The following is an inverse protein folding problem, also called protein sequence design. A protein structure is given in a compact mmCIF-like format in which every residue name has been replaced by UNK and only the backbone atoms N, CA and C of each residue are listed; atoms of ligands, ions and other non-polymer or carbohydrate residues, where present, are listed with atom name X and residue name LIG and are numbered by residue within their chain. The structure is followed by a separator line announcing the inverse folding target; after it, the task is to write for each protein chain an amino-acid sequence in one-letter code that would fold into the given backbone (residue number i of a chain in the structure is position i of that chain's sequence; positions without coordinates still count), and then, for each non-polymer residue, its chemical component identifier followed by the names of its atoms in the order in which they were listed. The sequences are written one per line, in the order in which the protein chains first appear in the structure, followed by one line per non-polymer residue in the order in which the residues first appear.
data_IF_260076469765
#
_entry.id   IF_260076469765
#
_cell.length_a   1.000
_cell.length_b   1.000
_cell.length_c   1.000
_cell.angle_alpha   90.00
_cell.angle_beta   90.00
_cell.angle_gamma   90.00
#
_symmetry.space_group_name_H-M   'P 1'
#
loop_
_entity.id
_entity.type
_entity.pdbx_description
1 polymer ?
#
# COMPACT_ATOMS: atom_id res chain seq x y z
N UNK A 1 12.59 1.70 -32.41
CA UNK A 1 12.79 0.96 -30.81
C UNK A 1 11.52 1.42 -29.90
N UNK A 2 10.84 0.04 -29.69
CA UNK A 2 9.52 0.12 -29.06
C UNK A 2 10.19 0.91 -27.16
N UNK A 3 9.23 1.88 -27.06
CA UNK A 3 9.21 2.43 -26.04
C UNK A 3 9.10 1.51 -24.99
N UNK A 4 9.99 1.17 -24.29
CA UNK A 4 10.53 0.27 -23.04
C UNK A 4 8.49 0.54 -21.67
N UNK A 5 8.19 -0.47 -21.21
CA UNK A 5 7.35 -0.31 -20.28
C UNK A 5 7.89 0.37 -19.48
N UNK A 6 7.27 1.19 -18.89
CA UNK A 6 7.42 1.94 -17.31
C UNK A 6 6.82 0.54 -16.64
N UNK A 7 7.79 0.38 -15.61
CA UNK A 7 7.83 -0.27 -13.97
C UNK A 7 6.14 0.41 -13.55
N UNK A 8 5.47 -0.25 -12.82
CA UNK A 8 4.09 -0.04 -12.29
C UNK A 8 4.39 -0.78 -10.84
N UNK A 9 4.16 -0.29 -10.06
CA UNK A 9 4.35 -0.85 -8.31
C UNK A 9 2.64 -0.11 -7.88
N UNK A 10 2.45 -1.35 -7.36
CA UNK A 10 0.87 -1.41 -6.72
C UNK A 10 1.08 -1.84 -5.63
N UNK A 11 0.58 -1.51 -4.20
CA UNK A 11 0.14 -1.55 -3.11
C UNK A 11 -0.69 -1.94 -2.87
N UNK A 12 -1.45 -3.04 -1.84
CA UNK A 12 -2.27 -3.53 -1.23
C UNK A 12 -1.73 -3.49 0.14
N UNK A 13 -3.45 -2.63 0.73
CA UNK A 13 -3.15 -2.07 2.07
C UNK A 13 -4.12 -3.01 2.92
N UNK A 14 -4.14 -4.33 3.43
CA UNK A 14 -5.19 -4.91 3.98
C UNK A 14 -4.99 -4.51 5.33
N UNK A 15 -6.20 -5.75 6.22
CA UNK A 15 -6.00 -5.72 7.63
C UNK A 15 -4.73 -6.30 8.45
N UNK A 16 -4.40 -7.21 7.98
CA UNK A 16 -3.24 -8.19 8.44
C UNK A 16 -2.02 -7.69 7.52
N UNK A 17 -1.72 -7.56 6.39
CA UNK A 17 -0.96 -7.58 5.74
C UNK A 17 -0.92 -6.70 4.35
N UNK A 18 0.68 -5.83 4.65
CA UNK A 18 0.51 -5.02 3.32
C UNK A 18 1.64 -5.41 2.52
N UNK A 19 1.02 -5.42 1.38
CA UNK A 19 2.31 -5.73 -0.21
C UNK A 19 2.25 -4.79 -1.11
N UNK A 20 3.83 -4.97 -1.28
CA UNK A 20 4.04 -4.41 -2.70
C UNK A 20 4.25 -5.37 -3.62
N UNK A 21 4.21 -5.55 -5.15
CA UNK A 21 4.48 -5.74 -6.09
C UNK A 21 4.85 -4.56 -7.42
N UNK A 22 6.36 -4.62 -8.16
CA UNK A 22 6.79 -3.95 -9.11
C UNK A 22 6.14 -4.98 -10.27
N UNK A 23 5.34 -4.21 -11.24
CA UNK A 23 5.21 -5.70 -12.75
C UNK A 23 6.38 -4.25 -13.96
N UNK A 24 6.92 -4.91 -14.71
CA UNK A 24 7.59 -4.66 -15.27
C UNK A 24 6.37 -3.49 -16.44
N UNK A 25 5.59 -3.40 -16.65
CA UNK A 25 5.12 -2.31 -17.08
C UNK A 25 3.55 -2.99 -17.21
N UNK A 26 2.62 -2.29 -17.99
CA UNK A 26 1.37 -2.10 -18.74
C UNK A 26 1.51 -3.38 -19.74
N UNK A 27 1.10 -4.51 -19.13
CA UNK A 27 0.31 -5.62 -20.21
C UNK A 27 -0.83 -6.10 -19.82
N UNK A 28 -0.65 -7.17 -21.10
CA UNK A 28 -1.45 -8.05 -20.83
C UNK A 28 -1.77 -9.11 -19.64
N UNK A 29 -0.39 -9.50 -19.44
CA UNK A 29 0.56 -10.91 -18.86
C UNK A 29 1.76 -10.09 -18.12
N UNK A 30 1.34 -9.55 -17.33
CA UNK A 30 2.90 -8.32 -16.86
C UNK A 30 3.53 -9.39 -15.78
N UNK A 31 4.79 -9.64 -16.03
CA UNK A 31 6.07 -9.60 -15.44
C UNK A 31 6.10 -9.57 -13.71
N UNK A 32 5.95 -9.57 -12.65
CA UNK A 32 6.61 -9.26 -11.42
C UNK A 32 7.87 -8.98 -11.83
N UNK A 33 8.33 -7.62 -11.20
CA UNK A 33 9.79 -7.57 -10.97
C UNK A 33 10.17 -7.60 -9.47
N UNK A 34 9.44 -7.18 -8.53
CA UNK A 34 9.68 -7.12 -7.04
C UNK A 34 8.45 -7.80 -6.30
N UNK A 35 8.07 -8.68 -5.75
CA UNK A 35 6.90 -8.59 -4.78
C UNK A 35 7.59 -8.92 -3.46
N UNK A 36 6.69 -8.40 -2.35
CA UNK A 36 7.29 -8.55 -1.11
C UNK A 36 6.09 -7.77 -0.51
N UNK A 37 6.12 -9.01 0.91
CA UNK A 37 4.64 -8.67 1.93
C UNK A 37 4.78 -8.74 3.18
N UNK A 38 4.49 -7.55 3.78
CA UNK A 38 4.82 -7.25 5.04
C UNK A 38 3.46 -7.75 5.93
N UNK A 39 3.73 -8.60 7.34
CA UNK A 39 2.35 -8.45 8.07
C UNK A 39 2.59 -7.58 9.31
N UNK A 40 1.03 -6.73 9.72
CA UNK A 40 1.43 -5.25 10.00
C UNK A 40 0.29 -5.80 11.17
N UNK A 41 -1.31 -6.38 10.88
CA UNK A 41 -2.42 -6.71 11.58
C UNK A 41 -2.74 -5.21 12.09
N UNK A 42 -2.92 -4.56 11.32
CA UNK A 42 -3.39 -2.60 11.28
C UNK A 42 -4.98 -3.44 11.54
N UNK A 43 -5.83 -4.33 11.60
CA UNK A 43 -7.51 -4.39 11.75
C UNK A 43 -7.48 -5.37 12.78
N UNK A 44 -5.97 -5.20 13.76
CA UNK A 44 -5.92 -6.16 15.29
C UNK A 44 -7.37 -5.36 16.30
N UNK A 45 -8.12 -5.88 16.94
CA UNK A 45 -9.07 -5.21 17.73
C UNK A 45 -10.21 -4.42 17.23
N UNK A 46 -10.27 -4.44 16.16
CA UNK A 46 -11.14 -3.42 14.98
C UNK A 46 -12.33 -3.76 15.10
N UNK A 47 -12.90 -4.90 15.42
CA UNK A 47 -14.13 -5.66 15.55
C UNK A 47 -14.65 -5.09 16.78
N UNK A 48 -13.86 -4.80 18.04
CA UNK A 48 -14.40 -4.39 19.40
C UNK A 48 -14.09 -3.12 19.79
N UNK A 49 -13.31 -3.08 19.14
CA UNK A 49 -12.67 -1.49 19.62
C UNK A 49 -13.11 0.07 18.58
N UNK A 50 -13.52 -0.41 17.18
CA UNK A 50 -13.98 0.19 16.31
C UNK A 50 -12.39 1.28 15.97
N UNK A 51 -11.72 0.66 16.28
CA UNK A 51 -9.91 1.37 15.61
C UNK A 51 -9.04 0.91 15.33
N UNK A 52 -8.24 1.00 14.04
CA UNK A 52 -6.94 0.30 13.82
C UNK A 52 -5.96 0.06 14.76
N UNK A 53 -5.18 -0.66 14.88
CA UNK A 53 -4.32 -1.62 15.96
C UNK A 53 -3.21 -0.47 15.68
N UNK A 54 -3.20 0.66 17.18
CA UNK A 54 -2.32 1.80 17.17
C UNK A 54 -0.85 1.10 17.51
N UNK A 55 -0.38 0.19 17.67
CA UNK A 55 0.82 -0.83 17.52
C UNK A 55 1.16 -1.47 15.90
N UNK A 56 0.36 -0.98 15.30
CA UNK A 56 0.76 -1.63 13.87
C UNK A 56 0.94 -0.40 12.85
N UNK A 57 0.73 0.80 13.54
CA UNK A 57 0.71 2.10 12.33
C UNK A 57 1.99 2.14 12.67
N UNK A 58 3.64 2.41 13.06
CA UNK A 58 4.66 2.73 12.85
C UNK A 58 5.28 2.13 11.91
N UNK A 59 4.88 0.54 11.87
CA UNK A 59 5.30 -0.53 11.26
C UNK A 59 4.88 -0.58 9.92
N UNK A 60 3.08 -0.07 9.50
CA UNK A 60 2.70 -0.03 8.48
C UNK A 60 3.57 1.30 7.69
N UNK A 61 3.73 2.66 8.52
CA UNK A 61 4.40 3.58 7.84
C UNK A 61 5.87 3.60 7.57
N UNK A 62 6.40 2.76 8.13
CA UNK A 62 7.80 2.32 7.93
C UNK A 62 8.21 1.60 6.63
N UNK A 63 7.41 0.47 6.44
CA UNK A 63 7.18 -0.08 5.41
C UNK A 63 6.71 0.58 3.94
N UNK A 64 5.59 1.07 4.10
CA UNK A 64 4.98 2.20 3.26
C UNK A 64 5.90 3.04 2.76
N UNK A 65 6.69 3.84 2.97
CA UNK A 65 8.18 4.58 2.86
C UNK A 65 9.03 4.00 2.03
N UNK A 66 9.62 2.85 2.48
CA UNK A 66 9.92 1.84 2.05
C UNK A 66 9.83 1.16 0.69
N UNK A 67 8.28 0.82 0.81
CA UNK A 67 8.03 0.79 -0.60
C UNK A 67 7.74 1.70 -1.48
N UNK A 68 7.69 2.72 -0.87
CA UNK A 68 7.90 4.10 -1.96
C UNK A 68 9.47 3.96 -2.78
N UNK A 69 10.37 4.08 -2.00
CA UNK A 69 12.05 4.08 -2.41
C UNK A 69 12.38 2.42 -3.11
N UNK A 70 11.45 1.30 -2.53
CA UNK A 70 12.00 0.44 -3.53
C UNK A 70 11.33 0.41 -4.96
N UNK A 71 9.83 1.46 -5.37
CA UNK A 71 9.24 1.42 -6.53
C UNK A 71 10.08 2.23 -7.16
N UNK A 72 10.68 3.59 -6.48
CA UNK A 72 11.30 4.42 -7.03
C UNK A 72 12.40 3.86 -7.87
N UNK A 73 13.81 3.20 -7.14
CA UNK A 73 14.73 2.48 -7.20
C UNK A 73 14.39 1.57 -8.46
N UNK A 74 13.44 1.04 -8.79
CA UNK A 74 12.79 0.19 -9.80
C UNK A 74 12.60 0.91 -10.97
N UNK A 75 12.45 2.14 -10.92
CA UNK A 75 11.39 3.09 -12.34
C UNK A 75 10.39 3.40 -12.67
N UNK A 76 9.73 3.35 -11.27
CA UNK A 76 7.87 3.23 -11.23
C UNK A 76 7.56 4.58 -10.80
N UNK A 77 7.04 5.08 -12.19
CA UNK A 77 6.79 6.47 -11.99
C UNK A 77 5.85 7.11 -10.69
N UNK A 78 4.89 6.18 -10.33
CA UNK A 78 3.58 6.58 -9.70
C UNK A 78 3.86 5.04 -8.37
N UNK A 79 3.42 5.20 -7.58
CA UNK A 79 2.87 4.51 -6.32
C UNK A 79 1.30 4.06 -6.57
N UNK A 80 0.43 2.93 -6.85
CA UNK A 80 -0.89 2.67 -6.75
C UNK A 80 -0.90 2.12 -5.38
N UNK A 81 -1.69 2.79 -4.77
CA UNK A 81 -1.98 2.00 -3.21
C UNK A 81 -3.38 1.88 -3.46
N UNK A 82 -3.98 0.69 -2.68
CA UNK A 82 -5.37 0.29 -2.60
C UNK A 82 -5.51 0.16 -0.89
N UNK A 83 -6.44 0.30 -0.18
CA UNK A 83 -6.73 0.49 0.81
C UNK A 83 -8.31 -0.51 1.21
N UNK A 84 -8.46 -1.37 1.97
CA UNK A 84 -9.48 -2.44 2.20
C UNK A 84 -9.91 -2.32 3.73
N UNK A 85 -10.51 -3.07 3.97
CA UNK A 85 -11.21 -3.27 5.72
C UNK A 85 -10.93 -3.04 6.81
N UNK A 86 -9.82 -2.63 7.10
CA UNK A 86 -9.13 -2.18 8.16
C UNK A 86 -9.43 -0.43 8.35
N UNK A 87 -8.83 0.00 7.11
CA UNK A 87 -9.02 1.66 7.04
C UNK A 87 -10.48 1.73 6.89
N UNK A 88 -10.57 1.11 6.15
CA UNK A 88 -12.44 1.27 5.57
C UNK A 88 -13.46 1.59 6.63
N UNK A 89 -13.52 0.58 7.38
CA UNK A 89 -14.09 0.15 8.85
C UNK A 89 -13.21 0.87 9.89
N UNK A 90 -12.33 1.16 9.89
CA UNK A 90 -11.74 1.85 11.30
C UNK A 90 -12.37 3.17 11.38
N UNK A 91 -12.84 3.91 12.65
CA UNK A 91 -13.50 5.36 12.78
C UNK A 91 -12.27 6.22 12.90
N UNK A 92 -10.99 6.29 13.04
CA UNK A 92 -9.66 7.09 12.28
C UNK A 92 -9.20 6.62 11.29
N UNK A 93 -9.24 5.47 10.05
CA UNK A 93 -9.27 5.61 9.24
C UNK A 93 -9.02 6.68 8.28
N UNK A 94 -9.58 7.27 8.17
CA UNK A 94 -9.93 8.14 7.18
C UNK A 94 -8.53 9.49 7.73
N UNK A 95 -7.92 9.47 8.95
CA UNK A 95 -7.14 10.28 9.28
C UNK A 95 -5.65 9.38 9.50
N UNK A 96 -6.03 8.32 9.42
CA UNK A 96 -4.30 7.15 8.95
C UNK A 96 -4.34 7.84 7.53
N UNK A 97 -5.15 7.48 6.90
CA UNK A 97 -5.24 7.53 5.20
C UNK A 97 -4.30 8.91 4.59
N UNK A 98 -4.97 10.15 4.94
CA UNK A 98 -4.13 11.02 5.34
C UNK A 98 -2.70 11.61 5.83
N UNK A 99 -2.67 10.51 6.68
CA UNK A 99 -1.13 10.87 7.35
C UNK A 99 -0.42 9.95 6.57
N UNK A 100 -0.61 8.66 6.22
CA UNK A 100 0.14 8.06 5.11
C UNK A 100 0.20 8.50 4.14
N UNK A 101 -0.46 9.37 3.15
CA UNK A 101 -0.94 9.81 1.70
C UNK A 101 0.42 11.28 2.06
N UNK A 102 0.34 11.63 2.71
CA UNK A 102 1.45 13.05 3.14
C UNK A 102 3.15 12.35 3.23
N UNK A 103 3.36 11.26 3.75
CA UNK A 103 4.33 10.89 4.22
C UNK A 103 5.00 9.89 2.87
N UNK A 104 4.31 9.31 2.02
CA UNK A 104 4.39 8.54 0.65
C UNK A 104 4.13 8.99 -0.64
N UNK A 105 3.48 10.09 -0.57
CA UNK A 105 3.22 11.32 -1.55
C UNK A 105 2.48 10.59 -3.25
N UNK A 106 1.83 9.55 -2.08
CA UNK A 106 0.85 9.02 -2.95
C UNK A 106 -0.53 8.76 -2.60
N UNK A 107 -1.38 8.85 -3.49
CA UNK A 107 -3.10 8.83 -3.18
C UNK A 107 -3.40 7.24 -2.69
N UNK A 108 -4.18 6.90 -2.00
CA UNK A 108 -4.89 5.88 -1.24
C UNK A 108 -6.17 5.77 -1.64
N UNK A 109 -6.23 5.01 -2.59
CA UNK A 109 -7.95 4.25 -3.00
C UNK A 109 -8.68 3.41 -2.01
N UNK A 110 -9.27 3.94 -1.34
CA UNK A 110 -10.12 3.17 -0.37
C UNK A 110 -11.23 2.45 -0.86
N UNK A 111 -11.50 1.26 -1.42
CA UNK A 111 -11.95 0.26 -1.54
C UNK A 111 -13.41 -0.03 -0.70
N UNK A 112 -14.69 0.43 -1.62
CA UNK A 112 -16.32 0.39 -0.87
C UNK A 112 -16.19 -1.21 -0.14
N UNK A 113 -15.80 -2.39 -1.12
CA UNK A 113 -16.05 -3.46 -0.82
C UNK A 113 -17.22 -3.90 -1.50
#
# INVERSE_FOLDING_TARGET
MSRAARPIAVVDLGSNTVRLVVFEGKTRVPTPLFNERFFCGLGRGLGATGHVADEAIPQVMASLERFRRIADSLGASRLNVLATAAVRDGTDGAELVRRIERRIGAKIDVLSG
#
